data_IF_112428909771
#
_entry.id   IF_112428909771
#
_cell.length_a   1.000
_cell.length_b   1.000
_cell.length_c   1.000
_cell.angle_alpha   90.00
_cell.angle_beta   90.00
_cell.angle_gamma   90.00
#
_symmetry.space_group_name_H-M   'P 1'
#
loop_
_entity.id
_entity.type
_entity.pdbx_description
1 polymer ?
#
# COMPACT_ATOMS: atom_id res chain seq x y z
N UNK A 1 -3.67 31.29 -2.12
CA UNK A 1 -2.88 30.11 -1.99
C UNK A 1 -1.61 30.02 -1.44
N UNK A 2 -2.31 28.52 -0.88
CA UNK A 2 -1.18 28.00 0.13
C UNK A 2 0.40 27.68 -0.10
N UNK A 3 1.15 28.00 0.37
CA UNK A 3 2.35 28.25 -0.22
C UNK A 3 2.58 27.07 -0.36
N UNK A 4 3.08 26.65 -1.24
CA UNK A 4 3.79 25.20 -1.30
C UNK A 4 5.20 24.42 -0.34
N UNK A 5 4.85 23.47 -0.30
CA UNK A 5 5.49 23.44 1.16
C UNK A 5 6.91 23.21 0.46
N UNK A 6 7.72 23.83 1.11
CA UNK A 6 9.34 24.43 0.83
C UNK A 6 10.11 23.06 0.66
N UNK A 7 10.53 22.45 -0.31
CA UNK A 7 11.18 21.57 -0.73
C UNK A 7 12.46 21.65 0.24
N UNK A 8 12.41 20.56 1.36
CA UNK A 8 13.69 20.30 1.80
C UNK A 8 15.05 19.79 0.69
N UNK A 9 15.57 20.41 0.16
CA UNK A 9 16.84 20.42 -0.63
C UNK A 9 17.79 19.47 0.31
N UNK A 10 18.29 18.10 -0.31
CA UNK A 10 18.60 16.97 0.40
C UNK A 10 20.02 17.00 -0.82
N UNK A 11 20.73 17.45 -0.59
CA UNK A 11 22.32 17.82 -1.63
C UNK A 11 22.62 16.67 -1.81
N UNK A 12 23.23 15.71 -0.50
CA UNK A 12 23.98 14.57 -0.66
C UNK A 12 23.02 13.09 -0.80
N UNK A 13 21.89 13.95 -0.56
CA UNK A 13 20.90 12.48 -1.08
C UNK A 13 21.03 12.08 -2.09
N UNK A 14 20.57 13.20 -3.02
CA UNK A 14 20.16 13.82 -4.53
C UNK A 14 21.54 13.10 -5.22
N UNK A 15 22.75 13.55 -4.87
CA UNK A 15 24.25 13.19 -5.25
C UNK A 15 24.23 11.71 -5.32
N UNK A 16 23.84 10.90 -3.75
CA UNK A 16 23.97 9.40 -3.99
C UNK A 16 23.30 8.84 -4.88
N UNK A 17 21.99 9.22 -5.37
CA UNK A 17 21.30 8.39 -6.56
C UNK A 17 21.67 8.91 -7.66
N UNK A 18 22.30 10.20 -7.89
CA UNK A 18 22.85 10.50 -9.23
C UNK A 18 23.88 9.50 -9.75
N UNK A 19 24.76 9.55 -8.96
CA UNK A 19 25.85 8.30 -9.00
C UNK A 19 25.53 7.05 -8.73
N UNK A 20 24.36 6.60 -8.24
CA UNK A 20 23.89 5.13 -8.51
C UNK A 20 23.22 5.24 -9.78
N UNK A 21 22.37 6.24 -10.47
CA UNK A 21 21.92 6.01 -11.70
C UNK A 21 22.95 6.17 -12.92
N UNK A 22 24.09 6.74 -12.39
CA UNK A 22 25.27 6.76 -13.51
C UNK A 22 26.07 5.44 -13.50
N UNK A 23 26.23 5.37 -12.35
CA UNK A 23 26.89 3.29 -12.23
C UNK A 23 25.80 2.67 -12.63
N UNK A 24 24.88 2.45 -12.43
CA UNK A 24 24.14 1.26 -12.99
C UNK A 24 23.65 1.66 -14.09
N UNK A 25 23.66 2.93 -15.10
CA UNK A 25 23.58 2.97 -16.66
C UNK A 25 24.65 2.60 -17.21
N UNK A 26 25.63 2.81 -16.50
CA UNK A 26 27.17 2.80 -17.15
C UNK A 26 27.98 0.97 -17.11
N UNK A 27 27.03 0.55 -15.95
CA UNK A 27 27.12 -1.28 -15.85
C UNK A 27 26.28 -1.67 -17.15
N UNK A 28 25.24 -1.54 -17.16
CA UNK A 28 23.98 -1.84 -18.18
C UNK A 28 24.64 -1.49 -19.74
N UNK A 29 25.13 -0.63 -19.64
CA UNK A 29 25.42 -0.22 -20.91
C UNK A 29 26.98 -1.12 -21.41
N UNK A 30 27.74 -1.17 -20.58
CA UNK A 30 28.98 -2.25 -20.31
C UNK A 30 28.05 -3.89 -20.95
N UNK A 31 27.80 -4.27 -19.84
CA UNK A 31 26.86 -5.53 -20.26
C UNK A 31 26.26 -5.87 -21.36
N UNK A 32 25.23 -4.87 -21.21
CA UNK A 32 24.63 -4.86 -22.88
C UNK A 32 25.49 -4.73 -24.36
N UNK A 33 26.41 -4.06 -24.37
CA UNK A 33 27.42 -4.10 -24.98
C UNK A 33 28.11 -5.18 -25.47
N UNK A 34 28.65 -6.12 -24.45
CA UNK A 34 28.74 -7.31 -24.65
C UNK A 34 27.94 -8.50 -25.28
N UNK A 35 26.74 -8.12 -24.68
CA UNK A 35 26.01 -9.13 -24.98
C UNK A 35 25.28 -9.34 -26.18
N UNK A 36 25.22 -7.90 -26.94
CA UNK A 36 24.67 -7.45 -28.73
C UNK A 36 25.99 -8.21 -29.12
N UNK A 37 27.35 -8.37 -28.49
CA UNK A 37 28.98 -8.38 -29.36
C UNK A 37 29.23 -6.96 -30.51
N UNK A 38 28.62 -6.10 -29.64
CA UNK A 38 29.28 -4.98 -30.07
C UNK A 38 28.19 -4.42 -31.37
N UNK A 39 27.22 -5.50 -31.93
CA UNK A 39 26.16 -4.68 -32.87
C UNK A 39 25.46 -3.42 -32.83
N UNK A 40 25.75 -2.74 -33.94
CA UNK A 40 24.75 -1.71 -33.46
C UNK A 40 24.55 -0.73 -32.70
N UNK A 41 26.20 -0.46 -32.45
CA UNK A 41 26.11 0.20 -30.81
C UNK A 41 25.33 1.43 -31.09
N UNK A 42 25.17 2.52 -31.54
CA UNK A 42 24.32 3.57 -31.85
C UNK A 42 23.34 3.42 -31.52
N UNK A 43 22.27 2.47 -32.02
CA UNK A 43 21.19 2.23 -31.64
C UNK A 43 20.82 1.47 -30.29
N UNK A 44 22.16 0.57 -29.99
CA UNK A 44 21.70 -0.13 -28.46
C UNK A 44 21.74 1.58 -27.31
N UNK A 45 22.93 2.27 -27.74
CA UNK A 45 22.85 3.53 -26.80
C UNK A 45 21.63 4.28 -26.77
N UNK A 46 21.17 4.76 -28.01
CA UNK A 46 20.25 5.37 -27.83
C UNK A 46 18.87 4.82 -27.46
N UNK A 47 18.59 3.64 -27.64
CA UNK A 47 17.62 2.75 -27.11
C UNK A 47 17.64 2.44 -25.15
N UNK A 48 18.76 2.55 -24.78
CA UNK A 48 19.11 2.53 -23.39
C UNK A 48 18.44 4.08 -22.90
N UNK A 49 19.16 5.34 -23.57
CA UNK A 49 18.90 6.53 -23.26
C UNK A 49 17.39 6.80 -23.34
N UNK A 50 16.83 6.48 -23.93
CA UNK A 50 15.18 6.52 -24.44
C UNK A 50 14.55 5.24 -23.12
N UNK A 51 15.09 3.98 -22.98
CA UNK A 51 14.79 3.23 -21.25
C UNK A 51 14.94 4.21 -20.35
N UNK A 52 16.13 4.91 -20.20
CA UNK A 52 16.12 5.54 -18.85
C UNK A 52 15.93 7.07 -18.96
N UNK A 53 15.18 7.20 -20.01
CA UNK A 53 14.35 8.83 -19.33
C UNK A 53 13.09 7.78 -19.66
N UNK A 54 12.19 6.84 -20.12
CA UNK A 54 10.88 6.57 -19.51
C UNK A 54 10.96 5.88 -18.22
N UNK A 55 11.82 5.18 -17.91
CA UNK A 55 12.13 4.47 -16.36
C UNK A 55 12.20 5.91 -15.15
N UNK A 56 12.94 7.20 -15.58
CA UNK A 56 12.78 8.19 -14.97
C UNK A 56 11.10 8.95 -15.09
N UNK A 57 10.81 8.83 -16.13
CA UNK A 57 9.09 10.20 -16.08
C UNK A 57 8.33 8.27 -15.39
N UNK A 58 8.56 7.12 -15.34
CA UNK A 58 8.00 6.44 -14.47
C UNK A 58 7.41 6.59 -13.56
N UNK A 59 9.03 6.94 -12.41
CA UNK A 59 9.62 7.20 -11.13
C UNK A 59 8.91 8.51 -10.58
N UNK A 60 8.58 9.32 -11.07
CA UNK A 60 8.48 10.81 -11.28
C UNK A 60 7.14 10.93 -11.16
N UNK A 61 6.17 10.37 -11.84
CA UNK A 61 4.78 9.87 -11.94
C UNK A 61 4.15 8.55 -11.16
N UNK A 62 5.06 7.77 -10.65
CA UNK A 62 3.54 6.76 -10.13
C UNK A 62 4.06 6.93 -8.76
N UNK A 63 5.49 6.97 -8.08
CA UNK A 63 5.66 7.46 -7.08
C UNK A 63 4.37 7.95 -5.99
N UNK A 64 3.90 8.58 -6.55
CA UNK A 64 2.31 9.33 -5.96
C UNK A 64 1.15 8.52 -5.74
N UNK A 65 1.19 7.32 -6.13
CA UNK A 65 0.29 6.41 -6.48
C UNK A 65 0.77 5.31 -4.62
N UNK A 66 1.89 4.87 -4.68
CA UNK A 66 1.92 4.61 -4.10
C UNK A 66 2.53 4.60 -2.21
N UNK A 67 2.81 6.54 -2.07
CA UNK A 67 3.09 7.21 -1.18
C UNK A 67 2.22 8.40 -0.81
N UNK A 68 1.36 8.89 -2.05
CA UNK A 68 0.39 9.66 -1.57
C UNK A 68 -0.14 10.19 0.00
N UNK A 69 -0.79 9.01 0.25
CA UNK A 69 -2.00 8.70 1.63
C UNK A 69 -0.76 8.78 2.52
N UNK A 70 0.14 8.09 2.78
CA UNK A 70 1.06 8.35 3.81
C UNK A 70 1.98 9.72 4.14
N UNK A 71 2.49 10.59 2.67
CA UNK A 71 3.02 11.53 2.82
C UNK A 71 2.04 12.26 3.69
N UNK A 72 0.67 12.62 2.61
CA UNK A 72 -0.63 13.38 2.51
C UNK A 72 -0.96 13.59 4.23
N UNK A 73 -1.29 12.01 4.69
CA UNK A 73 -1.30 11.74 6.16
C UNK A 73 -0.60 12.20 7.74
N UNK A 74 0.85 12.86 6.73
CA UNK A 74 1.99 13.55 7.63
C UNK A 74 2.64 11.80 8.24
N UNK A 75 2.52 10.79 7.62
CA UNK A 75 3.08 9.79 9.13
C UNK A 75 4.14 9.49 8.33
N UNK A 76 4.46 10.02 6.71
CA UNK A 76 5.68 9.73 6.31
C UNK A 76 6.11 10.98 5.99
N UNK A 77 7.48 11.97 5.81
CA UNK A 77 8.35 12.87 5.30
C UNK A 77 8.03 12.54 3.28
N UNK A 78 8.28 13.52 2.66
CA UNK A 78 8.60 12.90 1.01
C UNK A 78 10.10 12.78 1.40
N UNK A 79 11.03 13.17 1.88
CA UNK A 79 12.39 12.24 1.96
C UNK A 79 12.50 10.29 2.02
N UNK A 80 11.72 10.42 3.11
CA UNK A 80 11.57 8.79 3.69
C UNK A 80 10.51 8.01 3.08
N UNK A 81 9.49 8.83 2.33
CA UNK A 81 9.16 8.00 0.88
C UNK A 81 9.34 7.95 -0.17
N UNK A 82 10.45 8.77 -0.39
CA UNK A 82 11.06 8.30 -1.69
C UNK A 82 12.01 6.84 -1.31
N UNK A 83 12.79 7.26 0.06
CA UNK A 83 13.69 6.36 0.22
C UNK A 83 13.20 4.60 -0.03
N UNK A 84 11.90 5.00 0.59
CA UNK A 84 10.90 3.66 0.51
C UNK A 84 10.94 3.09 -0.34
N UNK A 85 10.08 4.36 -1.43
CA UNK A 85 9.94 3.96 -2.78
C UNK A 85 10.94 3.19 -3.57
N UNK A 86 12.57 3.95 -3.38
CA UNK A 86 13.55 2.85 -4.20
C UNK A 86 14.16 2.23 -4.47
N UNK A 87 13.43 1.76 -2.81
CA UNK A 87 14.09 -0.02 -2.69
C UNK A 87 12.87 -0.81 -2.95
N UNK A 88 11.45 -0.32 -2.62
CA UNK A 88 10.44 -1.26 -2.83
C UNK A 88 10.00 -1.62 -4.53
N UNK A 89 10.35 -0.15 -5.00
CA UNK A 89 10.22 -0.90 -6.45
C UNK A 89 11.02 -1.26 -7.51
N UNK A 90 12.49 -1.10 -7.02
CA UNK A 90 13.56 -1.59 -7.30
C UNK A 90 13.44 -3.22 -7.53
N UNK A 91 12.58 -3.27 -6.32
CA UNK A 91 12.81 -4.66 -5.36
C UNK A 91 11.75 -5.34 -6.44
N UNK A 92 10.53 -4.72 -6.89
CA UNK A 92 9.12 -5.03 -6.97
C UNK A 92 9.65 -5.28 -8.39
N UNK A 93 10.42 -4.18 -9.25
CA UNK A 93 10.67 -4.22 -10.91
C UNK A 93 11.68 -5.37 -11.37
N UNK A 94 12.56 -5.32 -10.10
CA UNK A 94 13.78 -7.18 -10.31
C UNK A 94 12.85 -8.21 -10.45
N UNK A 95 11.88 -8.14 -9.26
CA UNK A 95 11.61 -9.45 -8.69
C UNK A 95 10.55 -9.82 -9.83
N UNK A 96 9.01 -9.13 -10.00
CA UNK A 96 7.82 -9.46 -10.48
C UNK A 96 7.56 -8.81 -11.73
N UNK A 97 8.67 -8.18 -12.34
CA UNK A 97 8.18 -7.04 -13.60
C UNK A 97 8.85 -7.78 -15.28
N UNK A 98 9.09 -8.65 -15.01
CA UNK A 98 9.27 -9.49 -16.10
C UNK A 98 8.16 -10.16 -17.13
N UNK A 99 7.29 -10.67 -16.56
CA UNK A 99 5.64 -10.67 -17.22
C UNK A 99 4.77 -10.01 -17.43
N UNK A 100 5.44 -8.66 -17.37
CA UNK A 100 4.67 -7.53 -17.67
C UNK A 100 5.27 -6.82 -19.04
N UNK A 101 6.54 -7.00 -19.03
CA UNK A 101 7.61 -6.80 -20.26
C UNK A 101 7.08 -7.20 -20.63
N UNK A 102 7.28 -9.35 -20.78
CA UNK A 102 7.25 -10.02 -21.72
C UNK A 102 5.91 -9.82 -22.61
N UNK A 103 4.83 -9.54 -21.75
CA UNK A 103 3.36 -9.08 -22.63
C UNK A 103 3.42 -7.80 -23.42
N UNK A 104 4.10 -6.79 -22.65
CA UNK A 104 4.50 -5.48 -24.06
C UNK A 104 5.67 -6.10 -25.03
N UNK A 105 6.44 -6.70 -24.82
CA UNK A 105 7.22 -7.02 -25.84
C UNK A 105 6.49 -8.35 -26.91
N UNK A 106 5.84 -9.14 -26.63
CA UNK A 106 5.52 -10.16 -27.64
C UNK A 106 3.73 -10.26 -27.72
N UNK A 107 2.90 -9.61 -26.97
CA UNK A 107 1.46 -9.56 -26.71
C UNK A 107 0.98 -8.24 -27.90
N UNK A 108 1.22 -7.54 -28.27
CA UNK A 108 0.93 -6.03 -28.75
C UNK A 108 1.00 -6.26 -30.35
N UNK A 109 2.39 -6.63 -30.41
CA UNK A 109 2.99 -6.69 -32.12
C UNK A 109 2.93 -7.56 -32.96
N UNK A 110 2.27 -8.23 -34.17
CA UNK A 110 2.07 -9.27 -34.54
C UNK A 110 3.50 -9.28 -35.53
N UNK A 111 4.53 -10.30 -35.47
CA UNK A 111 5.50 -10.46 -36.10
C UNK A 111 5.28 -11.37 -37.38
N UNK A 112 4.18 -12.08 -37.63
CA UNK A 112 3.91 -12.83 -38.97
C UNK A 112 3.10 -12.54 -39.91
N UNK A 113 2.39 -11.73 -39.71
CA UNK A 113 1.60 -10.95 -40.62
C UNK A 113 2.21 -10.03 -42.03
N UNK A 114 3.01 -9.18 -41.49
CA UNK A 114 3.95 -8.76 -42.49
C UNK A 114 5.25 -9.16 -42.95
N UNK A 115 6.18 -9.06 -43.72
CA UNK A 115 7.61 -9.20 -43.64
C UNK A 115 8.37 -7.99 -42.94
N UNK A 116 8.66 -8.26 -42.01
CA UNK A 116 9.17 -7.14 -40.82
C UNK A 116 10.88 -7.96 -40.58
N UNK A 117 11.55 -7.03 -40.79
CA UNK A 117 12.98 -6.97 -40.48
C UNK A 117 13.20 -6.50 -38.43
N UNK A 118 14.30 -7.50 -38.25
CA UNK A 118 14.79 -7.22 -36.52
C UNK A 118 14.59 -5.32 -36.46
N UNK A 119 14.99 -5.06 -37.05
CA UNK A 119 15.29 -3.28 -37.08
C UNK A 119 13.88 -2.54 -36.92
N UNK A 120 12.74 -3.14 -37.50
CA UNK A 120 11.43 -2.82 -37.45
C UNK A 120 10.91 -3.03 -36.13
N UNK A 121 10.93 -3.76 -35.61
CA UNK A 121 10.18 -3.78 -34.14
C UNK A 121 11.22 -2.88 -32.90
N UNK A 122 12.62 -2.83 -33.40
CA UNK A 122 13.59 -2.35 -32.59
C UNK A 122 13.04 -0.45 -32.69
N UNK A 123 12.48 -0.27 -33.84
CA UNK A 123 12.31 1.33 -34.36
C UNK A 123 10.52 1.44 -33.58
N UNK A 124 9.76 0.59 -33.91
CA UNK A 124 8.30 0.47 -33.03
C UNK A 124 8.92 0.23 -31.47
N UNK A 125 9.77 -0.21 -30.74
CA UNK A 125 9.86 -0.05 -29.29
C UNK A 125 10.45 1.35 -29.33
N UNK A 126 11.93 1.82 -29.79
CA UNK A 126 12.13 2.98 -29.57
C UNK A 126 10.97 4.43 -29.53
N UNK A 127 10.31 4.42 -30.84
CA UNK A 127 9.33 5.08 -30.80
C UNK A 127 8.00 4.99 -29.63
N UNK A 128 8.15 4.01 -29.24
CA UNK A 128 6.94 4.13 -28.37
C UNK A 128 7.46 4.57 -26.69
N UNK A 129 8.61 4.31 -26.46
CA UNK A 129 9.59 4.58 -25.30
C UNK A 129 9.83 6.09 -25.40
N UNK A 130 10.18 6.68 -26.69
CA UNK A 130 10.29 8.67 -26.81
C UNK A 130 8.72 8.92 -26.45
N UNK A 131 7.91 8.03 -27.12
CA UNK A 131 6.60 9.19 -27.30
C UNK A 131 5.68 9.14 -25.87
N UNK A 132 6.05 7.66 -25.10
CA UNK A 132 5.38 7.52 -24.31
C UNK A 132 6.16 8.23 -22.65
N UNK A 133 7.17 8.50 -22.84
CA UNK A 133 8.26 9.33 -21.83
C UNK A 133 8.27 10.75 -21.93
N UNK A 134 7.77 11.31 -23.58
CA UNK A 134 7.91 12.64 -23.58
C UNK A 134 6.38 12.67 -22.82
N UNK A 135 5.29 12.52 -23.25
CA UNK A 135 4.08 12.02 -22.81
C UNK A 135 3.87 12.36 -21.15
N UNK A 136 4.60 11.28 -20.49
CA UNK A 136 4.99 11.78 -19.26
C UNK A 136 5.93 12.26 -18.40
N UNK A 137 6.53 13.07 -18.81
CA UNK A 137 7.23 14.31 -18.85
C UNK A 137 6.19 15.61 -18.60
N UNK A 138 5.10 15.49 -20.00
CA UNK A 138 4.37 16.16 -19.76
C UNK A 138 3.20 16.14 -18.92
N UNK A 139 3.10 15.23 -18.59
CA UNK A 139 1.90 15.11 -17.03
C UNK A 139 2.49 15.11 -16.09
N UNK A 140 3.38 14.43 -15.62
CA UNK A 140 4.24 14.92 -14.51
C UNK A 140 4.46 16.73 -14.29
N UNK A 141 4.87 17.39 -15.00
CA UNK A 141 5.18 18.81 -15.12
C UNK A 141 3.59 19.05 -14.97
N UNK A 142 2.67 18.80 -15.33
CA UNK A 142 1.50 19.56 -14.86
C UNK A 142 0.84 19.16 -14.00
N UNK A 143 1.14 18.03 -13.09
CA UNK A 143 0.88 17.33 -12.03
C UNK A 143 -0.63 16.80 -12.21
N UNK A 144 -0.72 15.97 -13.46
CA UNK A 144 -1.48 15.43 -13.86
C UNK A 144 -1.02 13.64 -13.91
N UNK A 145 -1.61 12.91 -12.79
CA UNK A 145 -1.26 11.71 -12.53
C UNK A 145 -2.30 11.01 -13.67
N UNK A 146 -1.12 10.43 -14.46
CA UNK A 146 -1.47 9.65 -15.79
C UNK A 146 -1.35 8.08 -15.69
N UNK A 147 -1.62 7.39 -16.78
CA UNK A 147 -1.54 5.68 -16.95
C UNK A 147 -0.12 5.63 -17.65
N UNK A 148 0.96 5.08 -16.99
CA UNK A 148 2.11 4.89 -18.06
C UNK A 148 1.68 3.58 -18.62
N UNK A 149 1.10 2.43 -18.31
CA UNK A 149 1.10 1.50 -18.93
C UNK A 149 0.17 1.75 -20.31
N UNK A 150 -0.81 2.75 -20.25
CA UNK A 150 -1.62 3.11 -21.12
C UNK A 150 -1.09 4.35 -22.38
N UNK A 151 0.20 4.86 -22.06
CA UNK A 151 1.12 5.38 -22.50
C UNK A 151 2.32 4.82 -23.64
N UNK A 152 3.01 4.06 -22.93
CA UNK A 152 3.57 2.80 -23.64
C UNK A 152 3.48 1.63 -24.84
N UNK A 153 1.82 1.29 -24.32
CA UNK A 153 0.87 0.63 -25.25
C UNK A 153 0.49 1.38 -26.38
N UNK A 154 -0.26 2.68 -26.20
CA UNK A 154 -0.30 3.90 -27.19
C UNK A 154 0.48 3.74 -28.01
N UNK A 155 1.61 4.26 -27.67
CA UNK A 155 2.66 4.57 -28.07
C UNK A 155 3.07 2.94 -29.27
N UNK A 156 3.23 1.77 -28.79
CA UNK A 156 3.34 0.78 -29.70
C UNK A 156 2.70 -0.06 -30.74
N UNK A 157 0.96 0.75 -30.66
CA UNK A 157 0.23 0.50 -31.30
C UNK A 157 0.36 1.42 -32.62
N UNK A 158 0.07 3.02 -32.30
CA UNK A 158 0.83 4.26 -32.72
C UNK A 158 1.90 4.01 -34.08
N UNK A 159 2.98 3.14 -33.59
CA UNK A 159 4.55 3.34 -34.23
C UNK A 159 3.60 1.57 -35.02
N UNK A 160 3.07 1.06 -34.64
CA UNK A 160 2.92 -0.43 -35.45
C UNK A 160 1.79 -0.21 -36.15
N UNK A 161 0.96 0.83 -36.22
CA UNK A 161 -0.18 1.53 -37.35
C UNK A 161 0.79 1.92 -38.41
N UNK A 162 1.52 2.83 -38.22
CA UNK A 162 2.02 3.36 -38.95
C UNK A 162 3.26 2.74 -39.51
N UNK A 163 3.80 1.56 -39.03
CA UNK A 163 5.08 0.51 -40.08
C UNK A 163 4.62 -0.27 -40.77
N UNK A 164 2.94 -0.57 -39.96
CA UNK A 164 1.66 -1.59 -41.17
C UNK A 164 1.66 -0.72 -42.29
N UNK A 165 1.54 0.74 -42.02
CA UNK A 165 0.55 1.27 -43.36
C UNK A 165 2.15 1.44 -44.29
N UNK A 166 3.27 1.79 -43.70
CA UNK A 166 4.50 1.74 -44.61
C UNK A 166 4.84 0.22 -45.37
N UNK A 167 4.79 -0.86 -44.99
CA UNK A 167 5.27 -2.14 -45.32
C UNK A 167 3.86 -2.88 -46.35
N UNK A 168 3.08 -2.34 -46.01
CA UNK A 168 1.40 -2.64 -47.23
C UNK A 168 1.62 -1.14 -48.34
N UNK A 169 2.64 -0.28 -48.60
CA UNK A 169 2.85 0.19 -49.49
C UNK A 169 1.53 0.85 -49.75
N UNK A 170 0.61 1.29 -48.68
CA UNK A 170 -0.05 1.96 -48.58
C UNK A 170 -1.71 1.54 -49.60
N UNK A 171 -1.51 -0.07 -49.40
CA UNK A 171 -2.33 -0.97 -50.32
C UNK A 171 -3.39 -1.79 -49.19
N UNK A 172 -2.55 -1.70 -47.97
CA UNK A 172 -3.33 -2.95 -47.15
C UNK A 172 -3.86 -1.95 -45.87
N UNK A 173 -4.27 -2.58 -45.21
CA UNK A 173 -4.62 -2.84 -43.31
C UNK A 173 -3.57 -2.02 -42.85
N UNK A 174 -3.69 -0.68 -42.25
CA UNK A 174 -2.27 -0.20 -41.69
C UNK A 174 -2.13 -1.20 -39.96
N UNK A 175 -3.58 -1.78 -39.95
CA UNK A 175 -3.92 -2.31 -38.22
C UNK A 175 -3.29 -3.73 -38.15
N UNK A 176 -2.57 -4.36 -39.75
CA UNK A 176 -2.83 -5.39 -39.86
C UNK A 176 -1.25 -6.17 -38.83
N UNK A 177 -0.38 -5.40 -38.01
CA UNK A 177 0.60 -5.46 -37.25
C UNK A 177 0.10 -5.20 -35.77
N UNK A 178 -1.19 -5.08 -35.63
CA UNK A 178 -1.50 -4.90 -34.03
C UNK A 178 -2.54 -6.53 -34.09
N UNK A 179 -2.35 -7.13 -32.47
CA UNK A 179 -3.03 -8.28 -32.05
C UNK A 179 -4.29 -7.54 -31.38
N UNK A 180 -4.99 -7.04 -32.13
CA UNK A 180 -6.57 -6.50 -31.77
C UNK A 180 -7.48 -7.14 -30.20
N UNK A 181 -7.36 -8.49 -31.07
CA UNK A 181 -7.45 -9.03 -29.57
C UNK A 181 -6.85 -9.08 -27.75
N UNK A 182 -5.97 -9.16 -28.06
CA UNK A 182 -4.62 -9.09 -26.76
C UNK A 182 -5.21 -7.74 -26.20
N UNK A 183 -4.93 -6.26 -27.14
CA UNK A 183 -5.47 -5.16 -27.00
C UNK A 183 -6.79 -4.97 -25.97
N UNK A 184 -8.04 -5.55 -26.58
CA UNK A 184 -9.18 -5.89 -26.30
C UNK A 184 -9.16 -6.55 -25.13
N UNK A 185 -8.58 -7.56 -24.84
CA UNK A 185 -8.37 -8.23 -22.96
C UNK A 185 -7.29 -7.56 -22.14
N UNK A 186 -6.37 -6.31 -22.43
CA UNK A 186 -5.62 -5.44 -21.53
C UNK A 186 -6.65 -4.46 -21.17
N UNK A 187 -7.80 -3.47 -22.76
CA UNK A 187 -8.40 -2.69 -22.35
C UNK A 187 -10.01 -3.25 -20.83
N UNK A 188 -9.76 -4.51 -21.04
CA UNK A 188 -10.76 -5.01 -20.18
C UNK A 188 -10.09 -5.06 -19.21
N UNK A 189 -9.31 -5.17 -18.69
CA UNK A 189 -8.13 -5.44 -17.62
C UNK A 189 -7.92 -3.74 -17.05
N UNK A 190 -8.42 -2.75 -17.77
CA UNK A 190 -8.18 -1.30 -17.32
C UNK A 190 -9.40 -0.84 -16.97
N UNK A 191 -10.41 -1.77 -17.11
CA UNK A 191 -12.06 -1.18 -16.74
C UNK A 191 -11.83 -2.05 -15.19
N UNK A 192 -11.65 -3.29 -15.20
CA UNK A 192 -11.98 -4.37 -14.39
C UNK A 192 -11.19 -4.35 -13.02
N UNK A 193 -9.95 -3.79 -13.36
CA UNK A 193 -8.67 -3.72 -12.36
C UNK A 193 -9.07 -1.97 -11.48
N UNK A 194 -9.71 -1.28 -11.89
CA UNK A 194 -10.36 -0.39 -10.88
C UNK A 194 -11.61 -0.24 -10.06
N UNK A 195 -12.20 -1.26 -11.12
CA UNK A 195 -13.74 -1.58 -10.18
C UNK A 195 -13.43 -2.80 -9.21
N UNK A 196 -12.33 -3.91 -9.24
CA UNK A 196 -12.07 -4.97 -8.33
C UNK A 196 -11.34 -3.70 -7.57
N UNK A 197 -10.40 -2.89 -7.32
CA UNK A 197 -9.77 -1.83 -6.50
C UNK A 197 -10.82 -1.65 -5.47
N UNK A 198 -11.83 -0.81 -6.25
CA UNK A 198 -12.54 -0.39 -5.44
C UNK A 198 -13.70 -0.88 -4.48
N UNK A 199 -13.87 -1.94 -4.54
CA UNK A 199 -14.75 -3.13 -3.94
C UNK A 199 -14.05 -4.02 -3.19
N UNK A 200 -13.12 -4.01 -3.43
CA UNK A 200 -11.74 -4.95 -2.17
C UNK A 200 -11.66 -3.48 -1.39
N UNK A 201 -11.57 -2.43 -1.48
CA UNK A 201 -11.12 -1.02 -0.63
C UNK A 201 -12.53 -0.56 0.22
N UNK A 202 -13.37 -0.87 -0.31
CA UNK A 202 -15.25 -0.36 -0.38
C UNK A 202 -15.35 -1.68 1.16
N UNK A 203 -14.53 -2.75 1.43
CA UNK A 203 -15.19 -3.82 1.87
C UNK A 203 -13.93 -3.78 3.17
N UNK A 204 -12.93 -3.35 2.62
CA UNK A 204 -11.85 -3.61 3.74
C UNK A 204 -12.01 -2.40 4.67
N UNK A 205 -11.92 -1.48 3.81
CA UNK A 205 -12.81 -0.06 4.65
C UNK A 205 -13.91 -0.12 5.95
N UNK A 206 -15.05 -1.21 5.02
CA UNK A 206 -15.87 -1.31 6.10
C UNK A 206 -16.16 -1.87 7.35
N UNK A 207 -15.05 -3.20 7.30
CA UNK A 207 -14.29 -4.07 8.21
C UNK A 207 -13.58 -3.47 8.94
N UNK A 208 -13.11 -2.33 8.82
CA UNK A 208 -12.22 -1.84 9.87
C UNK A 208 -13.02 -0.53 10.33
N UNK A 209 -13.72 0.03 9.61
CA UNK A 209 -14.56 0.92 10.37
C UNK A 209 -15.76 0.21 11.58
N UNK A 210 -16.21 -0.89 10.72
CA UNK A 210 -17.41 -1.69 12.00
C UNK A 210 -16.84 -1.83 13.05
N UNK A 211 -15.31 -2.67 12.83
CA UNK A 211 -15.02 -3.50 14.21
C UNK A 211 -13.98 -3.16 14.75
N UNK A 212 -13.67 -1.78 14.47
CA UNK A 212 -11.99 -1.20 14.59
C UNK A 212 -12.44 0.29 15.36
N UNK A 213 -12.67 1.05 14.16
CA UNK A 213 -13.38 2.43 14.58
C UNK A 213 -14.93 2.96 15.63
N UNK A 214 -15.95 2.28 14.96
CA UNK A 214 -16.97 1.91 15.78
C UNK A 214 -17.00 1.34 16.90
N UNK A 215 -16.04 0.94 17.27
CA UNK A 215 -15.82 -0.25 18.83
C UNK A 215 -15.51 0.68 19.45
N UNK A 216 -14.29 1.05 19.42
CA UNK A 216 -13.35 2.04 19.80
C UNK A 216 -13.99 3.28 20.40
N UNK A 217 -14.96 3.80 19.38
CA UNK A 217 -15.74 5.26 20.00
C UNK A 217 -16.86 4.58 20.55
N UNK A 218 -17.43 3.83 20.09
CA UNK A 218 -18.55 3.34 21.72
C UNK A 218 -17.86 3.05 22.83
N UNK A 219 -16.60 2.35 23.18
CA UNK A 219 -16.12 2.23 24.46
C UNK A 219 -15.59 3.57 24.82
N UNK A 220 -15.08 4.55 24.06
CA UNK A 220 -14.31 6.12 24.83
C UNK A 220 -15.74 6.31 24.88
N UNK A 221 -17.09 6.39 24.85
CA UNK A 221 -18.19 6.79 24.98
C UNK A 221 -18.71 5.94 26.51
N UNK A 222 -19.00 5.21 26.25
CA UNK A 222 -18.72 4.25 27.65
C UNK A 222 -17.91 4.59 29.08
N UNK A 223 -16.54 4.48 28.85
CA UNK A 223 -15.50 4.92 29.52
C UNK A 223 -15.30 6.66 30.09
N UNK A 224 -16.09 7.37 29.22
CA UNK A 224 -16.53 8.49 29.60
C UNK A 224 -18.04 8.90 30.57
N UNK A 225 -19.20 8.00 30.10
CA UNK A 225 -20.36 7.89 31.11
C UNK A 225 -20.34 7.25 32.33
N UNK A 226 -18.93 6.33 32.36
CA UNK A 226 -18.99 5.40 33.73
C UNK A 226 -18.13 6.74 34.29
N UNK A 227 -17.11 7.42 34.26
CA UNK A 227 -16.32 8.89 34.42
C UNK A 227 -17.24 9.77 34.85
N UNK A 228 -18.37 9.89 34.43
CA UNK A 228 -19.58 10.46 34.75
C UNK A 228 -20.66 10.47 35.85
N UNK A 229 -20.46 9.31 35.89
CA UNK A 229 -21.68 8.91 36.35
C UNK A 229 -20.92 8.69 38.14
N UNK A 230 -19.43 7.89 37.93
CA UNK A 230 -18.16 8.10 38.99
C UNK A 230 -18.61 9.25 39.77
N UNK A 231 -18.41 10.50 39.13
CA UNK A 231 -18.08 12.02 39.56
C UNK A 231 -19.98 12.26 40.15
N UNK A 232 -20.87 12.21 39.44
CA UNK A 232 -22.08 12.28 40.34
C UNK A 232 -22.61 11.65 41.83
N UNK A 233 -22.00 9.87 41.34
CA UNK A 233 -22.25 9.16 42.64
C UNK A 233 -21.66 10.05 43.71
N UNK A 234 -20.08 10.20 43.88
CA UNK A 234 -19.50 11.36 44.62
C UNK A 234 -20.15 12.32 45.24
N UNK A 235 -20.38 12.99 44.24
CA UNK A 235 -21.26 14.04 44.66
C UNK A 235 -22.92 13.54 45.39
N UNK A 236 -23.60 13.23 44.66
CA UNK A 236 -24.75 12.60 45.85
C UNK A 236 -24.58 11.79 47.12
N UNK A 237 -23.29 10.93 47.44
CA UNK A 237 -22.71 10.74 48.42
C UNK A 237 -22.28 11.85 49.34
N UNK A 238 -21.83 12.56 49.00
CA UNK A 238 -21.40 14.14 49.74
C UNK A 238 -22.35 14.79 50.22
N UNK A 239 -23.71 14.91 48.95
CA UNK A 239 -24.70 15.52 49.14
C UNK A 239 -25.68 14.96 50.73
N UNK A 240 -25.84 13.32 50.40
CA UNK A 240 -26.58 12.81 51.18
C UNK A 240 -25.80 12.80 53.13
N UNK A 241 -24.65 12.54 52.94
CA UNK A 241 -23.76 12.37 53.95
C UNK A 241 -23.86 13.83 54.16
N UNK A 242 -23.71 14.81 54.16
CA UNK A 242 -24.44 16.46 54.61
C UNK A 242 -25.29 16.42 55.88
N UNK A 243 -26.40 15.94 54.63
CA UNK A 243 -27.79 15.60 55.26
C UNK A 243 -27.72 14.78 56.31
N UNK A 244 -27.32 14.07 57.15
CA UNK A 244 -27.47 12.98 58.09
C UNK A 244 -26.95 13.80 59.45
N UNK A 245 -28.31 13.08 60.46
CA UNK A 245 -27.90 13.56 61.72
C UNK A 245 -26.21 13.53 62.59
N UNK A 246 -25.61 13.65 63.11
CA UNK A 246 -24.19 13.67 63.70
C UNK A 246 -24.16 12.02 64.24
N UNK A 247 -24.84 11.56 64.67
CA UNK A 247 -24.66 9.93 64.96
C UNK A 247 -24.79 9.28 63.80
N UNK A 248 -25.78 9.30 62.60
CA UNK A 248 -25.18 9.01 61.82
C UNK A 248 -24.02 9.26 61.06
N UNK A 249 -23.18 10.35 60.89
CA UNK A 249 -22.22 10.62 60.31
C UNK A 249 -20.58 9.72 61.04
N UNK A 250 -20.98 9.91 61.82
CA UNK A 250 -19.73 8.45 63.24
C UNK A 250 -20.01 7.49 63.04
N UNK A 251 -21.27 6.65 62.51
CA UNK A 251 -21.18 5.14 61.86
C UNK A 251 -21.08 5.07 60.61
N UNK A 252 -21.70 6.26 59.52
CA UNK A 252 -20.90 6.06 58.17
C UNK A 252 -19.52 6.05 57.91
N UNK A 253 -19.08 7.32 58.73
CA UNK A 253 -17.41 7.60 58.54
C UNK A 253 -16.59 6.43 58.92
N UNK A 254 -16.82 5.80 60.21
CA UNK A 254 -16.27 5.12 60.84
C UNK A 254 -16.00 3.60 59.47
N UNK A 255 -17.51 3.09 59.06
CA UNK A 255 -17.82 1.98 58.11
C UNK A 255 -16.44 2.40 56.96
N UNK A 256 -16.76 3.67 56.16
CA UNK A 256 -15.89 4.48 55.30
C UNK A 256 -14.53 4.44 55.46
N UNK A 257 -14.10 4.64 56.76
CA UNK A 257 -12.76 4.31 57.16
C UNK A 257 -12.16 2.85 57.19
N UNK A 258 -13.07 2.25 57.79
CA UNK A 258 -12.42 0.41 57.39
C UNK A 258 -12.08 0.57 56.04
N UNK A 259 -13.57 0.08 54.99
CA UNK A 259 -13.46 0.20 53.80
C UNK A 259 -12.59 0.86 53.27
N UNK A 260 -11.93 2.04 53.66
CA UNK A 260 -11.00 2.70 52.65
C UNK A 260 -9.31 2.33 52.63
N UNK A 261 -9.27 1.32 54.22
CA UNK A 261 -8.04 0.15 54.52
C UNK A 261 -7.93 -0.80 53.51
N UNK A 262 -9.24 -1.54 53.15
CA UNK A 262 -9.01 -2.54 52.88
C UNK A 262 -9.32 -2.39 50.92
N UNK A 263 -10.20 -1.43 50.60
CA UNK A 263 -10.37 -1.19 49.28
C UNK A 263 -9.53 -1.12 48.46
N UNK A 264 -7.73 -0.90 48.66
CA UNK A 264 -6.47 -1.00 47.86
C UNK A 264 -5.88 -2.09 47.97
N UNK A 265 -6.25 -3.23 48.22
CA UNK A 265 -5.73 -4.73 48.48
C UNK A 265 -6.10 -5.31 47.34
N UNK A 266 -5.26 -6.20 46.46
CA UNK A 266 -5.68 -6.44 45.40
C UNK A 266 -6.62 -7.28 45.45
N UNK A 267 -6.77 -8.41 46.36
CA UNK A 267 -7.52 -9.68 46.83
C UNK A 267 -8.50 -9.47 47.51
N UNK A 268 -9.12 -8.62 47.88
CA UNK A 268 -10.05 -7.73 48.93
C UNK A 268 -11.23 -8.83 48.74
N UNK A 269 -12.22 -9.24 49.53
CA UNK A 269 -13.53 -9.92 49.28
C UNK A 269 -14.51 -8.59 49.00
N UNK A 270 -15.22 -8.39 48.14
CA UNK A 270 -16.04 -7.28 48.27
C UNK A 270 -17.59 -7.44 49.52
N UNK A 271 -17.74 -8.50 49.45
CA UNK A 271 -18.53 -9.10 50.81
C UNK A 271 -18.08 -7.95 52.39
N UNK A 272 -16.94 -7.91 52.13
CA UNK A 272 -16.38 -7.11 53.13
C UNK A 272 -16.73 -5.52 53.39
N UNK A 273 -16.86 -5.19 52.61
CA UNK A 273 -17.56 -4.11 52.63
C UNK A 273 -18.84 -3.45 53.33
N UNK A 274 -18.64 -2.64 53.92
CA UNK A 274 -19.44 -1.99 55.16
C UNK A 274 -20.22 -1.28 54.39
N UNK A 275 -19.60 -0.17 53.79
CA UNK A 275 -20.08 1.18 53.50
C UNK A 275 -21.15 1.03 52.20
N UNK A 276 -22.38 1.50 52.38
CA UNK A 276 -22.47 1.74 51.24
C UNK A 276 -21.94 2.58 49.55
N UNK A 277 -21.04 3.41 50.10
CA UNK A 277 -20.50 4.35 49.40
C UNK A 277 -19.27 3.64 48.58
N UNK A 278 -18.81 2.48 49.23
CA UNK A 278 -17.76 1.94 48.51
C UNK A 278 -18.32 0.56 47.73
N UNK A 279 -19.17 -0.14 48.43
CA UNK A 279 -20.15 -0.94 47.38
C UNK A 279 -20.44 -0.37 46.21
N UNK A 280 -21.02 0.77 45.68
CA UNK A 280 -21.57 1.27 44.56
C UNK A 280 -20.48 1.55 43.81
N UNK A 281 -19.31 2.21 44.40
CA UNK A 281 -17.69 2.79 44.28
C UNK A 281 -17.07 1.54 43.42
N UNK A 282 -17.54 0.27 44.10
CA UNK A 282 -16.53 -0.96 43.66
C UNK A 282 -17.03 -1.40 42.38
N UNK A 283 -19.15 -1.23 42.31
CA UNK A 283 -19.88 -1.74 41.21
C UNK A 283 -19.86 -0.55 39.84
N UNK A 284 -19.41 0.65 39.83
CA UNK A 284 -18.70 1.19 39.12
C UNK A 284 -17.54 0.80 38.86
N UNK A 285 -16.47 0.39 39.08
CA UNK A 285 -15.36 0.49 38.90
C UNK A 285 -15.42 -1.15 38.56
N UNK A 286 -15.83 -2.14 38.56
CA UNK A 286 -15.79 -3.15 37.84
C UNK A 286 -16.71 -3.27 36.69
N UNK A 287 -17.86 -2.46 36.38
CA UNK A 287 -17.99 -2.43 35.41
C UNK A 287 -17.18 -1.91 34.09
N UNK A 288 -16.29 -0.86 34.85
CA UNK A 288 -14.90 0.14 34.05
C UNK A 288 -14.03 -1.34 33.74
N UNK A 289 -13.87 -2.20 34.34
CA UNK A 289 -12.86 -3.11 34.22
C UNK A 289 -12.70 -4.50 33.36
N UNK A 290 -14.55 -4.32 33.14
CA UNK A 290 -15.33 -5.65 32.25
C UNK A 290 -15.17 -4.52 30.99
N UNK A 291 -14.70 -3.72 30.56
CA UNK A 291 -14.95 -2.88 29.30
C UNK A 291 -13.22 -3.26 28.47
N UNK A 292 -13.07 -4.69 27.37
CA UNK A 292 -11.88 -4.54 27.51
C UNK A 292 -12.00 -3.59 25.98
N UNK A 293 -10.79 -2.41 26.43
CA UNK A 293 -10.44 -1.63 25.47
C UNK A 293 -9.94 -1.68 23.94
N UNK A 294 -8.83 -2.96 24.33
CA UNK A 294 -8.20 -3.22 23.03
C UNK A 294 -8.77 -4.71 22.33
N UNK A 295 -10.01 -5.30 22.62
CA UNK A 295 -10.69 -6.45 22.09
C UNK A 295 -10.49 -6.09 20.30
N UNK A 296 -10.76 -4.96 20.02
CA UNK A 296 -10.79 -4.88 18.54
C UNK A 296 -9.54 -4.90 18.10
N UNK A 297 -8.33 -4.58 18.72
CA UNK A 297 -6.54 -4.38 17.92
C UNK A 297 -6.76 -6.34 18.23
N UNK A 298 -6.27 -7.08 19.27
CA UNK A 298 -6.29 -8.43 19.18
C UNK A 298 -7.35 -8.99 18.38
N UNK A 299 -8.61 -8.52 18.36
CA UNK A 299 -9.32 -9.87 17.25
C UNK A 299 -9.65 -9.71 15.81
N UNK A 300 -9.20 -8.30 15.33
CA UNK A 300 -9.58 -8.22 14.20
C UNK A 300 -7.94 -7.64 13.17
N UNK A 301 -7.38 -6.97 14.15
CA UNK A 301 -5.73 -6.40 13.48
C UNK A 301 -4.84 -7.83 12.81
N UNK A 302 -4.99 -8.91 13.67
CA UNK A 302 -3.99 -10.20 13.49
C UNK A 302 -4.66 -10.36 11.68
N UNK A 303 -6.08 -10.57 12.01
CA UNK A 303 -6.84 -11.25 10.73
C UNK A 303 -6.78 -10.27 9.32
N UNK A 304 -6.61 -8.97 9.58
CA UNK A 304 -6.32 -8.65 8.72
C UNK A 304 -4.88 -8.05 8.21
N UNK A 305 -3.78 -7.99 8.81
CA UNK A 305 -2.69 -8.51 8.61
C UNK A 305 -2.09 -9.63 8.29
N UNK A 306 -2.49 -10.77 8.89
CA UNK A 306 -2.50 -12.05 7.98
C UNK A 306 -3.11 -12.45 6.53
N UNK A 307 -4.24 -11.89 5.99
CA UNK A 307 -4.93 -11.95 4.74
C UNK A 307 -4.04 -11.16 4.38
N UNK A 308 -3.62 -9.60 4.32
CA UNK A 308 -3.06 -8.88 3.93
C UNK A 308 -1.71 -9.49 3.58
N UNK A 309 -0.74 -10.53 4.21
CA UNK A 309 0.29 -10.93 3.91
C UNK A 309 0.52 -12.33 3.07
N UNK A 310 -0.45 -13.11 3.15
CA UNK A 310 -1.15 -13.74 2.19
C UNK A 310 -1.30 -13.32 0.93
N UNK A 311 -2.08 -12.23 0.51
CA UNK A 311 -2.10 -11.18 -0.84
C UNK A 311 -0.68 -11.06 -1.38
N UNK A 312 0.17 -10.51 -0.26
CA UNK A 312 1.91 -10.13 -0.62
C UNK A 312 2.34 -11.42 -0.70
N UNK A 313 2.69 -12.34 -0.56
CA UNK A 313 3.15 -13.75 -0.26
C UNK A 313 2.94 -14.07 -1.77
N UNK A 314 1.59 -14.53 -1.87
CA UNK A 314 0.93 -15.00 -3.28
C UNK A 314 1.36 -14.00 -4.51
N UNK A 315 1.71 -13.37 -4.51
CA UNK A 315 1.71 -12.18 -5.59
C UNK A 315 3.71 -12.63 -5.69
N UNK A 316 4.47 -12.06 -4.47
CA UNK A 316 5.65 -12.87 -4.59
C UNK A 316 6.10 -14.48 -5.46
N UNK A 317 5.06 -15.40 -4.87
CA UNK A 317 5.38 -16.27 -4.72
C UNK A 317 5.05 -16.76 -6.64
N UNK A 318 3.84 -17.07 -6.55
CA UNK A 318 3.27 -17.27 -8.39
C UNK A 318 3.89 -15.79 -9.30
N UNK A 319 4.27 -15.10 -9.07
CA UNK A 319 4.70 -14.04 -10.34
C UNK A 319 6.03 -13.56 -10.05
N UNK A 320 6.78 -13.65 -8.47
CA UNK A 320 8.19 -12.98 -8.58
C UNK A 320 9.17 -14.24 -8.78
N UNK A 321 8.57 -15.55 -8.10
CA UNK A 321 10.26 -16.30 -7.78
C UNK A 321 9.75 -17.21 -9.33
N UNK A 322 8.93 -17.04 -10.19
CA UNK A 322 8.47 -17.88 -11.13
C UNK A 322 9.76 -18.62 -12.53
N UNK A 323 10.57 -17.62 -12.72
CA UNK A 323 11.88 -17.37 -12.90
C UNK A 323 12.92 -18.04 -12.03
N UNK A 324 12.90 -18.49 -10.92
CA UNK A 324 14.17 -19.10 -10.47
C UNK A 324 13.59 -20.39 -10.42
N UNK A 325 13.21 -21.35 -10.96
CA UNK A 325 12.47 -22.74 -11.50
C UNK A 325 12.33 -23.56 -10.10
N UNK A 326 12.17 -22.66 -8.97
CA UNK A 326 12.49 -23.44 -7.77
C UNK A 326 11.66 -25.03 -7.43
N UNK A 327 11.47 -25.22 -8.21
CA UNK A 327 10.26 -26.56 -8.04
C UNK A 327 9.68 -26.47 -7.35
N UNK A 328 9.17 -25.56 -6.96
CA UNK A 328 8.27 -25.97 -5.38
C UNK A 328 6.34 -25.94 -6.46
N UNK A 329 6.03 -27.47 -6.02
CA UNK A 329 4.67 -27.98 -6.50
C UNK A 329 3.53 -26.39 -6.12
N UNK A 330 2.46 -26.47 -6.85
CA UNK A 330 1.48 -25.31 -6.47
C UNK A 330 0.50 -25.74 -4.77
N UNK A 331 0.87 -27.03 -4.31
CA UNK A 331 0.36 -27.02 -3.22
C UNK A 331 1.68 -26.70 -2.00
N UNK A 332 2.46 -26.69 -1.70
CA UNK A 332 3.44 -26.35 -1.57
C UNK A 332 3.69 -24.44 -1.02
N UNK A 333 3.46 -24.16 -2.33
CA UNK A 333 3.13 -22.37 -2.59
C UNK A 333 1.42 -22.43 -1.30
N UNK A 334 0.84 -23.09 -1.82
CA UNK A 334 -0.41 -22.76 -1.06
C UNK A 334 -0.28 -22.75 0.33
N UNK A 335 0.30 -23.94 0.89
CA UNK A 335 0.67 -24.16 2.53
C UNK A 335 1.85 -23.25 2.77
N UNK A 336 2.63 -22.29 2.06
CA UNK A 336 3.80 -21.34 2.28
C UNK A 336 3.12 -19.94 2.19
N UNK A 337 2.09 -19.66 1.91
CA UNK A 337 1.33 -18.46 1.71
C UNK A 337 0.43 -18.63 3.26
N UNK A 338 -0.54 -20.00 3.87
CA UNK A 338 -0.80 -20.06 4.38
C UNK A 338 0.21 -19.56 5.77
N UNK A 339 0.70 -20.36 6.02
CA UNK A 339 1.86 -20.09 6.94
C UNK A 339 2.27 -19.13 7.04
N UNK A 340 3.15 -18.71 6.33
CA UNK A 340 3.12 -16.84 6.44
C UNK A 340 2.13 -16.04 7.09
N UNK A 341 0.68 -16.05 6.38
CA UNK A 341 -0.36 -15.67 6.55
C UNK A 341 -0.61 -16.08 8.62
N UNK A 342 -0.57 -17.34 8.96
CA UNK A 342 -0.39 -17.97 10.09
C UNK A 342 0.54 -17.05 10.89
N UNK A 343 1.83 -16.85 10.82
CA UNK A 343 2.69 -16.42 11.43
C UNK A 343 2.75 -14.88 11.67
N UNK A 344 2.13 -13.80 10.73
CA UNK A 344 1.73 -12.64 11.03
C UNK A 344 0.51 -12.81 11.92
N UNK A 345 -0.27 -13.45 11.60
CA UNK A 345 -1.14 -13.39 12.36
C UNK A 345 -1.17 -13.80 14.04
N UNK A 346 0.04 -14.52 14.50
CA UNK A 346 -0.02 -14.64 15.67
C UNK A 346 1.21 -13.93 16.24
N UNK A 347 1.85 -13.18 15.57
CA UNK A 347 3.16 -12.15 16.06
C UNK A 347 1.94 -10.73 16.12
N UNK A 348 1.00 -10.39 15.71
CA UNK A 348 0.16 -9.41 15.89
C UNK A 348 -0.53 -9.38 16.87
#
# INVERSE_FOLDING_TARGET
MPQAPKQQSMPKVNAAFAILLVGMVGYFIFWGLGYTHHHQVALFLLATLFGVFMAFNIGGNDVANSFGTSVGAGTLTVPQALLVAAVFEVSGAVIAGGEVTDTIRTGIVDLNTLPMQPLDLILIMMSALLAAALWLLFATKKGLPVSTTHAIIGGIVGSSVLLGWQLSNGQGSPFTLVKWHEIGRIAASWVLSPMLGGIVSYTLYTIIKKNVLDYNDTVAAQLKAIKAEKKAYKEQHRLRFDALDEQQKIEVSTAMARDAQIYGEDDFDPAELESNYYKGLHEINQRKEQIDVFKAFYTWIPAISGLGCMLISSMLIFKGLKNLHLGIAPMTSMFLILMLGAGIWAAT
#
